data_IF_156916057387
#
_entry.id   IF_156916057387
#
_cell.length_a   1.000
_cell.length_b   1.000
_cell.length_c   1.000
_cell.angle_alpha   90.00
_cell.angle_beta   90.00
_cell.angle_gamma   90.00
#
_symmetry.space_group_name_H-M   'P 1'
#
loop_
_entity.id
_entity.type
_entity.pdbx_description
1 polymer ?
#
# COMPACT_ATOMS: atom_id res chain seq x y z
N UNK A 1 21.13 71.43 26.09
CA UNK A 1 19.77 71.20 27.23
C UNK A 1 18.92 70.42 26.17
N UNK A 2 18.50 68.98 26.52
CA UNK A 2 17.26 68.85 27.08
C UNK A 2 16.00 68.35 26.01
N UNK A 3 16.02 66.55 25.69
CA UNK A 3 14.92 66.30 26.15
C UNK A 3 13.47 66.09 25.61
N UNK A 4 13.22 65.05 24.76
CA UNK A 4 12.40 64.04 24.61
C UNK A 4 10.90 64.49 24.28
N UNK A 5 10.34 63.57 23.17
CA UNK A 5 9.54 62.13 23.73
C UNK A 5 8.97 61.55 21.95
N UNK A 6 9.14 60.47 22.76
CA UNK A 6 8.58 59.30 22.19
C UNK A 6 7.06 58.86 22.13
N UNK A 7 6.39 58.30 21.12
CA UNK A 7 5.63 56.96 21.29
C UNK A 7 5.46 55.99 20.03
N UNK A 8 6.05 55.15 19.48
CA UNK A 8 5.59 53.91 19.10
C UNK A 8 4.57 53.51 17.82
N UNK A 9 4.62 53.22 17.12
CA UNK A 9 4.14 51.85 16.33
C UNK A 9 4.61 50.45 16.06
N UNK A 10 4.39 49.48 16.88
CA UNK A 10 5.28 48.35 17.30
C UNK A 10 5.30 47.05 15.98
N UNK A 11 6.45 46.38 15.54
CA UNK A 11 6.42 45.69 14.41
C UNK A 11 6.56 44.24 14.97
N UNK A 12 5.98 43.26 15.08
CA UNK A 12 5.58 42.14 15.46
C UNK A 12 7.24 41.02 15.32
N UNK A 13 8.39 41.69 15.49
CA UNK A 13 9.36 40.79 15.42
C UNK A 13 10.11 40.09 16.38
N UNK A 14 9.26 40.03 17.70
CA UNK A 14 10.31 39.69 19.06
C UNK A 14 9.35 38.19 19.25
N UNK A 15 8.79 37.51 18.82
CA UNK A 15 8.61 36.26 19.30
C UNK A 15 9.21 34.97 18.83
N UNK A 16 10.10 35.29 17.63
CA UNK A 16 11.27 33.80 17.16
C UNK A 16 12.53 33.72 18.09
N UNK A 17 12.07 34.10 19.89
CA UNK A 17 13.45 33.62 20.32
C UNK A 17 13.25 33.08 21.41
N UNK A 18 12.77 31.56 21.68
CA UNK A 18 12.51 31.40 23.36
C UNK A 18 12.00 29.62 23.04
N UNK A 19 13.02 28.98 21.81
CA UNK A 19 12.86 27.71 21.47
C UNK A 19 14.12 27.44 21.68
N UNK A 20 15.10 28.04 22.76
CA UNK A 20 16.67 27.36 22.87
C UNK A 20 16.58 26.91 24.57
N UNK A 21 15.40 26.75 25.21
CA UNK A 21 15.63 26.34 26.51
C UNK A 21 14.79 24.84 26.94
N UNK A 22 14.95 23.77 25.82
CA UNK A 22 14.42 22.76 26.20
C UNK A 22 15.38 21.57 25.94
N UNK A 23 16.61 21.75 25.82
CA UNK A 23 17.40 20.86 25.95
C UNK A 23 18.24 20.86 26.66
N UNK A 24 18.45 20.65 28.20
CA UNK A 24 19.68 21.35 29.19
C UNK A 24 19.55 20.96 30.57
N UNK A 25 19.68 19.54 30.62
CA UNK A 25 19.62 18.82 31.85
C UNK A 25 20.34 17.12 31.64
N UNK A 26 21.84 17.69 30.91
CA UNK A 26 22.81 16.56 31.69
C UNK A 26 23.24 17.36 33.30
N UNK A 27 23.11 16.27 33.77
CA UNK A 27 23.54 16.85 35.61
C UNK A 27 24.92 17.00 35.48
N UNK A 28 24.93 18.33 35.73
CA UNK A 28 26.50 19.05 35.92
C UNK A 28 26.89 19.07 37.81
N UNK A 29 27.95 18.11 37.92
CA UNK A 29 28.42 17.70 39.45
C UNK A 29 28.83 19.12 39.81
N UNK A 30 28.59 19.82 40.90
CA UNK A 30 28.76 20.84 41.43
C UNK A 30 30.34 20.65 41.58
N UNK A 31 31.43 21.53 40.64
CA UNK A 31 32.69 21.58 40.98
C UNK A 31 33.69 22.28 39.85
N UNK A 32 33.41 22.06 38.36
CA UNK A 32 34.12 22.39 37.17
C UNK A 32 34.55 24.02 37.68
N UNK A 33 35.53 24.65 36.97
CA UNK A 33 36.10 25.43 36.48
C UNK A 33 34.65 26.24 35.03
N UNK A 34 35.10 27.91 35.67
CA UNK A 34 34.40 28.43 34.58
C UNK A 34 34.56 28.36 33.14
N UNK A 35 33.96 28.30 32.08
CA UNK A 35 33.47 27.62 30.97
C UNK A 35 34.62 28.66 30.04
N UNK A 36 35.29 28.55 29.33
CA UNK A 36 35.90 28.80 27.82
C UNK A 36 34.93 29.96 27.55
N UNK A 37 35.67 31.17 27.01
CA UNK A 37 34.85 32.03 26.00
C UNK A 37 34.40 31.47 24.58
N UNK A 38 32.28 31.48 24.35
CA UNK A 38 32.42 31.35 23.27
C UNK A 38 32.84 31.77 22.05
N UNK A 39 32.98 31.58 21.06
CA UNK A 39 32.94 32.19 19.58
C UNK A 39 32.10 33.00 19.81
N UNK A 40 32.34 34.44 19.09
CA UNK A 40 30.95 35.06 18.50
C UNK A 40 30.52 34.39 17.34
N UNK A 41 29.17 33.97 17.45
CA UNK A 41 28.39 33.65 16.38
C UNK A 41 28.13 34.29 15.60
N UNK A 42 28.41 34.24 14.25
CA UNK A 42 28.54 34.73 13.03
C UNK A 42 27.16 34.19 12.69
N UNK A 43 25.80 35.22 12.24
CA UNK A 43 24.88 34.58 11.56
C UNK A 43 25.09 34.67 10.29
N UNK A 44 24.56 33.56 9.53
CA UNK A 44 24.98 33.43 8.50
C UNK A 44 23.68 33.79 7.70
N UNK A 45 23.60 34.79 6.33
CA UNK A 45 23.07 35.44 6.03
C UNK A 45 21.55 34.40 5.30
N UNK A 46 20.63 33.86 5.83
CA UNK A 46 19.91 33.09 5.41
C UNK A 46 19.10 33.56 4.38
N UNK A 47 19.24 33.15 3.18
CA UNK A 47 18.82 33.42 1.84
C UNK A 47 17.29 32.60 2.16
N UNK A 48 15.98 32.91 1.66
CA UNK A 48 14.46 33.11 1.88
C UNK A 48 14.10 32.69 0.42
N UNK A 49 15.03 32.08 -0.39
CA UNK A 49 14.94 31.82 -1.63
C UNK A 49 14.50 30.33 -2.08
N UNK A 50 13.45 30.36 -2.83
CA UNK A 50 13.26 29.22 -3.50
C UNK A 50 13.96 28.54 -4.53
N UNK A 51 15.32 28.49 -4.52
CA UNK A 51 16.37 28.20 -5.58
C UNK A 51 17.21 26.69 -5.20
N UNK A 52 18.03 25.84 -5.30
CA UNK A 52 18.39 25.12 -5.40
C UNK A 52 19.17 24.41 -3.89
N UNK A 53 19.60 25.67 -3.32
CA UNK A 53 20.57 25.71 -1.87
C UNK A 53 19.74 26.92 -1.04
N UNK A 54 17.98 26.51 -0.98
CA UNK A 54 17.09 27.70 -0.16
C UNK A 54 16.72 27.34 0.49
N UNK A 55 16.91 28.02 1.71
CA UNK A 55 15.48 27.31 2.98
C UNK A 55 14.31 26.52 2.60
N UNK A 56 13.37 26.81 1.34
CA UNK A 56 12.73 26.46 0.83
C UNK A 56 12.99 25.45 -0.30
N UNK A 57 13.86 24.81 -0.55
CA UNK A 57 14.20 23.55 -1.05
C UNK A 57 13.85 22.39 -0.60
N UNK A 58 13.92 21.98 0.61
CA UNK A 58 12.88 20.93 1.16
C UNK A 58 11.82 20.67 1.41
N UNK A 59 10.51 22.22 1.03
CA UNK A 59 9.57 22.08 1.31
C UNK A 59 8.61 22.01 -0.02
N UNK A 60 10.02 22.44 -1.09
CA UNK A 60 9.49 22.12 -2.98
C UNK A 60 9.92 20.34 -3.05
N UNK A 61 10.69 19.83 -2.38
CA UNK A 61 10.74 18.62 -3.00
C UNK A 61 9.81 17.83 -2.45
N UNK A 62 9.37 17.64 -0.90
CA UNK A 62 8.31 17.10 -0.36
C UNK A 62 6.88 17.12 -1.21
N UNK A 63 6.65 19.08 -1.39
CA UNK A 63 5.79 19.40 -2.14
C UNK A 63 5.57 18.14 -3.53
N UNK A 64 6.82 18.28 -4.30
CA UNK A 64 7.02 17.97 -6.11
C UNK A 64 6.52 16.48 -5.84
N UNK A 65 7.45 15.72 -4.70
CA UNK A 65 7.22 14.21 -4.49
C UNK A 65 5.78 14.05 -3.98
N UNK A 66 5.12 14.99 -3.25
CA UNK A 66 3.44 14.55 -2.84
C UNK A 66 2.52 14.51 -4.22
N UNK A 67 3.05 15.54 -5.04
CA UNK A 67 2.67 15.71 -6.29
C UNK A 67 2.39 14.42 -7.31
N UNK A 68 3.81 14.27 -7.37
CA UNK A 68 4.24 13.12 -8.26
C UNK A 68 3.35 12.07 -7.96
N UNK A 69 3.55 11.31 -6.27
CA UNK A 69 2.85 10.26 -5.84
C UNK A 69 1.02 10.19 -5.90
N UNK A 70 0.27 11.78 -5.87
CA UNK A 70 -0.66 12.03 -5.96
C UNK A 70 -1.05 11.89 -7.44
N UNK A 71 -0.16 12.33 -8.57
CA UNK A 71 -0.68 12.06 -9.96
C UNK A 71 -0.75 10.54 -10.13
N UNK A 72 0.17 9.13 -9.81
CA UNK A 72 0.45 8.11 -10.16
C UNK A 72 -1.34 7.91 -9.17
N UNK A 73 -1.58 7.87 -8.29
CA UNK A 73 -3.01 7.69 -7.72
C UNK A 73 -4.10 8.16 -8.41
N UNK A 74 -4.15 9.34 -9.24
CA UNK A 74 -5.27 9.97 -9.17
C UNK A 74 -5.45 9.14 -10.65
N UNK A 75 -4.27 9.24 -11.43
CA UNK A 75 -4.39 8.17 -12.96
C UNK A 75 -4.81 6.68 -12.65
N UNK A 76 -4.33 6.35 -11.66
CA UNK A 76 -4.56 4.98 -11.20
C UNK A 76 -6.17 4.82 -11.11
N UNK A 77 -6.50 5.49 -9.96
CA UNK A 77 -8.28 5.49 -10.00
C UNK A 77 -8.92 6.05 -10.86
N UNK A 78 -8.38 6.45 -11.76
CA UNK A 78 -8.99 7.45 -13.16
C UNK A 78 -9.06 5.55 -14.61
N UNK A 79 -8.55 4.89 -14.12
CA UNK A 79 -8.75 3.93 -15.03
C UNK A 79 -10.09 3.18 -14.94
N UNK A 80 -10.01 2.92 -13.49
CA UNK A 80 -11.93 2.24 -13.27
C UNK A 80 -11.97 2.66 -12.11
N UNK A 81 -12.48 3.63 -11.51
CA UNK A 81 -13.03 4.14 -10.01
C UNK A 81 -13.85 2.53 -9.70
N UNK A 82 -13.22 1.88 -8.48
CA UNK A 82 -14.25 1.32 -7.72
C UNK A 82 -14.16 0.10 -8.99
N UNK A 83 -12.84 -0.56 -8.92
CA UNK A 83 -12.78 -1.52 -10.77
C UNK A 83 -13.77 -3.37 -10.07
N UNK A 84 -13.07 -3.41 -8.85
CA UNK A 84 -14.35 -4.35 -7.99
C UNK A 84 -15.14 -4.74 -8.03
N UNK A 85 -16.28 -3.99 -7.59
CA UNK A 85 -17.55 -3.47 -7.67
C UNK A 85 -18.01 -2.82 -9.04
N UNK A 86 -17.31 -2.72 -10.09
CA UNK A 86 -17.62 -2.78 -11.17
C UNK A 86 -17.77 -4.50 -11.80
N UNK A 87 -16.52 -4.59 -11.50
CA UNK A 87 -16.51 -6.75 -12.31
C UNK A 87 -17.21 -7.44 -10.95
N UNK A 88 -18.09 -6.85 -9.91
CA UNK A 88 -19.10 -7.69 -9.30
C UNK A 88 -20.38 -7.34 -9.78
N UNK A 89 -20.82 -6.40 -10.05
CA UNK A 89 -21.96 -5.24 -11.54
C UNK A 89 -21.96 -6.19 -12.59
N UNK A 90 -21.20 -6.39 -13.08
CA UNK A 90 -21.21 -7.46 -14.50
C UNK A 90 -21.11 -8.80 -14.44
N UNK A 91 -20.53 -9.21 -13.41
CA UNK A 91 -20.65 -10.49 -13.14
C UNK A 91 -22.55 -11.33 -12.44
N UNK A 92 -22.61 -10.02 -11.83
CA UNK A 92 -24.40 -10.06 -11.33
C UNK A 92 -25.17 -9.83 -12.69
N UNK A 93 -25.20 -9.41 -13.54
CA UNK A 93 -26.33 -9.19 -14.94
C UNK A 93 -25.45 -10.47 -16.14
N UNK A 94 -24.17 -11.02 -15.46
CA UNK A 94 -24.20 -12.11 -16.31
C UNK A 94 -24.85 -13.23 -15.97
N UNK A 95 -25.00 -13.28 -14.62
CA UNK A 95 -25.81 -14.49 -14.23
C UNK A 95 -27.64 -14.18 -14.35
N UNK A 96 -27.79 -12.87 -14.17
CA UNK A 96 -29.24 -12.94 -14.92
C UNK A 96 -29.16 -13.05 -16.57
N UNK A 97 -28.35 -12.84 -17.13
CA UNK A 97 -28.48 -13.33 -18.32
C UNK A 97 -28.93 -15.04 -18.70
N UNK A 98 -27.57 -15.31 -18.06
CA UNK A 98 -27.55 -17.15 -17.73
C UNK A 98 -28.71 -17.72 -17.37
N UNK A 99 -29.61 -17.23 -16.49
CA UNK A 99 -30.90 -17.40 -15.53
C UNK A 99 -31.83 -17.36 -16.59
N UNK A 100 -31.82 -16.29 -17.66
CA UNK A 100 -32.89 -15.82 -18.20
C UNK A 100 -32.80 -16.89 -19.67
N UNK A 101 -31.81 -16.91 -20.29
CA UNK A 101 -31.41 -17.21 -21.08
C UNK A 101 -31.12 -19.15 -21.47
N UNK A 102 -30.58 -19.94 -20.27
CA UNK A 102 -30.34 -20.93 -19.91
C UNK A 102 -30.82 -22.11 -18.48
N UNK A 103 -32.08 -21.44 -18.33
CA UNK A 103 -32.17 -21.79 -17.11
C UNK A 103 -32.02 -23.27 -16.83
N UNK A 104 -31.67 -23.91 -17.09
CA UNK A 104 -30.96 -25.36 -16.65
C UNK A 104 -29.11 -25.34 -16.33
N UNK A 105 -28.80 -24.06 -15.95
CA UNK A 105 -27.77 -23.98 -15.25
C UNK A 105 -27.81 -23.17 -13.95
N UNK A 106 -29.29 -23.54 -13.35
CA UNK A 106 -29.60 -22.03 -12.35
C UNK A 106 -28.69 -23.18 -10.83
N UNK A 107 -28.39 -24.33 -11.22
CA UNK A 107 -27.63 -24.63 -9.63
C UNK A 107 -25.83 -23.91 -10.17
N UNK A 108 -25.19 -24.15 -11.46
CA UNK A 108 -23.97 -23.93 -11.68
C UNK A 108 -23.69 -22.26 -11.11
N UNK A 109 -24.78 -21.18 -11.58
CA UNK A 109 -24.70 -20.48 -10.92
C UNK A 109 -25.10 -20.11 -9.14
N UNK A 110 -25.19 -20.88 -8.41
CA UNK A 110 -24.95 -20.46 -7.25
C UNK A 110 -23.96 -21.39 -6.71
N UNK A 111 -23.48 -21.81 -7.53
CA UNK A 111 -21.71 -22.52 -7.59
C UNK A 111 -20.81 -21.59 -7.56
N UNK A 112 -21.05 -20.54 -8.91
CA UNK A 112 -20.17 -19.85 -8.80
C UNK A 112 -20.38 -18.05 -7.56
N UNK A 113 -21.24 -18.40 -7.85
CA UNK A 113 -21.66 -17.18 -6.47
C UNK A 113 -20.73 -17.58 -5.56
N UNK A 114 -21.54 -18.82 -4.89
CA UNK A 114 -20.23 -19.33 -3.83
C UNK A 114 -18.65 -19.19 -4.10
N UNK A 115 -18.64 -19.80 -5.15
CA UNK A 115 -16.91 -19.86 -5.72
C UNK A 115 -16.55 -18.34 -5.26
N UNK A 116 -17.10 -17.22 -5.86
CA UNK A 116 -16.82 -15.69 -5.71
C UNK A 116 -16.56 -15.25 -4.79
N UNK A 117 -17.26 -15.59 -3.98
CA UNK A 117 -17.68 -15.27 -2.46
C UNK A 117 -16.51 -15.29 -1.75
N UNK A 118 -16.34 -16.50 -2.18
CA UNK A 118 -14.90 -17.45 -1.36
C UNK A 118 -13.37 -17.13 -1.88
N UNK A 119 -13.63 -16.78 -2.63
CA UNK A 119 -12.42 -15.79 -3.81
C UNK A 119 -12.40 -14.97 -3.27
N UNK A 120 -12.94 -13.79 -2.81
CA UNK A 120 -12.57 -12.45 -2.69
C UNK A 120 -12.09 -12.66 -1.14
N UNK A 121 -12.74 -13.47 -0.49
CA UNK A 121 -12.63 -13.75 1.58
C UNK A 121 -11.33 -14.33 1.58
N UNK A 122 -11.07 -15.12 0.86
CA UNK A 122 -9.55 -15.88 0.85
C UNK A 122 -8.67 -14.53 0.53
N UNK A 123 -8.86 -13.86 -0.58
CA UNK A 123 -8.18 -12.93 -0.98
C UNK A 123 -7.15 -11.87 0.13
N UNK A 124 -7.84 -11.97 1.05
CA UNK A 124 -7.89 -10.84 1.41
C UNK A 124 -6.69 -10.73 2.54
N UNK A 125 -6.53 -11.93 3.14
CA UNK A 125 -5.41 -12.63 4.21
C UNK A 125 -4.37 -13.87 3.35
N UNK A 126 -4.50 -13.82 1.91
CA UNK A 126 -3.79 -15.17 1.58
C UNK A 126 -4.10 -16.37 2.14
N UNK A 127 -4.40 -16.17 3.82
CA UNK A 127 -4.23 -17.69 4.70
C UNK A 127 -5.35 -19.32 3.37
N UNK A 128 -4.62 -19.80 3.36
CA UNK A 128 -5.59 -21.01 2.41
C UNK A 128 -5.85 -20.75 1.27
N UNK A 129 -5.81 -19.80 0.79
CA UNK A 129 -5.73 -19.40 -0.76
C UNK A 129 -5.91 -20.23 -1.60
N UNK A 130 -5.72 -20.48 -2.61
CA UNK A 130 -5.61 -21.14 -4.18
C UNK A 130 -4.45 -20.55 -4.46
N UNK A 131 -3.28 -21.46 -4.99
CA UNK A 131 -1.94 -20.80 -5.76
C UNK A 131 -2.55 -19.45 -6.68
N UNK A 132 -3.68 -19.98 -7.35
CA UNK A 132 -4.01 -19.10 -8.48
C UNK A 132 -5.07 -17.51 -7.50
N UNK A 133 -5.25 -17.66 -6.58
CA UNK A 133 -6.01 -16.81 -5.84
C UNK A 133 -4.57 -15.54 -5.35
N UNK A 134 -3.47 -16.90 -4.42
CA UNK A 134 -2.35 -16.29 -4.26
C UNK A 134 -1.52 -15.36 -5.45
N UNK A 135 -1.49 -16.14 -6.41
CA UNK A 135 -0.71 -15.39 -7.88
C UNK A 135 -1.24 -14.06 -8.03
N UNK A 136 -2.53 -14.01 -8.36
CA UNK A 136 -3.40 -12.98 -8.61
C UNK A 136 -3.22 -11.68 -7.68
N UNK A 137 -3.32 -11.91 -6.43
CA UNK A 137 -3.06 -11.08 -5.48
C UNK A 137 -1.47 -10.39 -5.36
N UNK A 138 -0.85 -11.44 -5.30
CA UNK A 138 0.79 -10.91 -5.10
C UNK A 138 1.21 -10.17 -6.32
N UNK A 139 0.53 -10.23 -7.67
CA UNK A 139 1.04 -9.41 -8.90
C UNK A 139 0.36 -7.48 -8.44
N UNK A 140 -0.63 -7.67 -7.03
CA UNK A 140 -1.07 -6.47 -6.59
C UNK A 140 -0.54 -6.00 -5.65
N UNK A 141 0.46 -6.86 -4.65
CA UNK A 141 0.90 -7.00 -3.48
C UNK A 141 2.34 -6.54 -3.11
N UNK A 142 2.67 -7.11 -4.62
CA UNK A 142 4.20 -7.69 -4.35
C UNK A 142 4.93 -6.96 -5.73
N UNK A 143 6.19 -6.33 -5.88
CA UNK A 143 6.85 -5.75 -7.05
C UNK A 143 7.56 -7.04 -7.10
N UNK A 144 8.65 -7.31 -8.29
CA UNK A 144 9.26 -8.28 -9.21
C UNK A 144 10.57 -8.82 -7.72
N UNK A 145 11.36 -8.19 -7.11
CA UNK A 145 11.89 -8.20 -5.87
C UNK A 145 11.39 -8.38 -4.75
N UNK A 146 10.45 -8.23 -4.45
CA UNK A 146 9.67 -8.83 -3.45
C UNK A 146 9.05 -10.34 -3.12
N UNK A 147 8.31 -10.26 -4.75
CA UNK A 147 7.65 -11.40 -5.22
C UNK A 147 9.02 -12.66 -5.04
N UNK A 148 10.12 -12.41 -5.92
CA UNK A 148 11.43 -13.10 -5.17
C UNK A 148 11.84 -13.71 -3.85
N UNK A 149 11.88 -12.23 -2.80
CA UNK A 149 12.28 -12.60 -1.45
C UNK A 149 10.85 -13.65 -1.24
N UNK A 150 9.46 -13.55 -1.50
CA UNK A 150 8.15 -14.59 -1.08
C UNK A 150 8.10 -15.78 -1.22
N UNK A 151 9.09 -15.77 -3.12
CA UNK A 151 8.99 -17.61 -3.46
C UNK A 151 10.10 -18.49 -2.12
N UNK A 152 11.09 -17.46 -2.43
CA UNK A 152 12.46 -18.13 -2.05
C UNK A 152 12.18 -18.04 -0.67
N UNK A 153 12.23 -16.98 0.22
CA UNK A 153 12.06 -17.32 2.06
C UNK A 153 11.76 -18.88 2.23
N UNK A 154 10.36 -19.01 2.05
CA UNK A 154 10.50 -20.43 2.66
C UNK A 154 11.08 -21.64 2.25
N UNK A 155 11.33 -21.49 1.04
CA UNK A 155 12.35 -22.83 0.47
C UNK A 155 13.78 -22.60 0.79
N UNK A 156 14.01 -21.87 1.26
CA UNK A 156 15.52 -22.21 2.49
C UNK A 156 15.47 -21.98 3.66
N UNK A 157 13.97 -22.46 4.40
CA UNK A 157 14.17 -22.93 5.67
C UNK A 157 14.05 -23.88 5.98
N UNK A 158 14.42 -24.43 7.06
CA UNK A 158 13.74 -26.00 7.80
C UNK A 158 12.56 -26.43 7.20
N UNK A 159 12.41 -27.72 7.04
CA UNK A 159 11.41 -28.63 6.51
C UNK A 159 10.53 -28.19 7.46
N UNK A 160 10.32 -28.11 9.15
CA UNK A 160 9.36 -28.36 10.24
C UNK A 160 8.90 -26.68 10.33
N UNK A 161 9.91 -25.61 9.73
CA UNK A 161 9.56 -24.52 9.60
C UNK A 161 8.88 -23.61 8.61
N UNK A 162 9.43 -25.01 7.75
CA UNK A 162 8.44 -23.96 5.93
C UNK A 162 6.89 -23.64 6.12
N UNK A 163 5.84 -24.58 6.53
CA UNK A 163 4.23 -24.09 7.03
C UNK A 163 4.11 -22.90 7.38
N UNK A 164 4.66 -22.76 8.57
CA UNK A 164 4.56 -21.08 9.50
C UNK A 164 5.53 -20.29 8.61
N UNK A 165 6.50 -20.24 7.85
CA UNK A 165 6.74 -19.30 6.78
C UNK A 165 6.33 -18.87 6.18
N UNK A 166 5.39 -20.02 5.20
CA UNK A 166 3.71 -19.86 4.25
C UNK A 166 2.78 -18.93 4.37
N UNK A 167 2.46 -19.23 5.96
CA UNK A 167 1.30 -18.51 6.38
C UNK A 167 1.68 -16.76 6.53
N UNK A 168 3.34 -16.83 7.02
CA UNK A 168 3.97 -15.14 7.31
C UNK A 168 3.94 -14.37 5.92
N UNK A 169 4.56 -15.00 5.30
CA UNK A 169 5.09 -14.56 3.95
C UNK A 169 3.32 -14.42 3.12
N UNK A 170 2.24 -15.33 3.25
CA UNK A 170 0.71 -15.24 2.53
C UNK A 170 0.67 -13.62 3.19
N UNK A 171 0.57 -13.74 4.46
CA UNK A 171 0.24 -13.04 5.43
C UNK A 171 0.85 -11.55 5.12
N UNK A 172 2.16 -11.51 5.25
CA UNK A 172 3.09 -10.07 4.97
C UNK A 172 2.85 -9.46 3.20
N UNK A 173 2.73 -10.34 2.88
CA UNK A 173 2.01 -10.31 1.16
C UNK A 173 0.66 -10.02 1.09
N UNK A 174 -0.52 -10.03 1.80
CA UNK A 174 -1.50 -10.01 1.32
C UNK A 174 -1.97 -8.11 1.51
N UNK A 175 -3.20 -8.05 1.06
CA UNK A 175 -3.98 -7.09 0.75
C UNK A 175 -4.31 -6.53 2.03
N UNK A 176 -4.79 -7.37 3.31
CA UNK A 176 -4.87 -6.68 4.08
C UNK A 176 -3.73 -5.95 5.62
N UNK A 177 -2.41 -6.76 5.01
CA UNK A 177 -1.14 -6.09 5.18
C UNK A 177 -0.92 -4.58 4.79
N UNK A 178 -1.36 -4.62 3.32
CA UNK A 178 -0.97 -3.36 2.71
C UNK A 178 -1.88 -2.56 3.23
N UNK A 179 -3.23 -2.85 3.82
CA UNK A 179 -4.40 -1.50 4.14
C UNK A 179 -3.93 -1.56 5.81
N UNK A 180 -3.46 -2.29 6.40
CA UNK A 180 -2.56 -2.19 8.01
C UNK A 180 -1.40 -1.69 7.54
N UNK A 181 -0.66 -1.48 7.39
CA UNK A 181 0.34 -0.68 6.97
C UNK A 181 0.39 0.65 6.41
N UNK A 182 -0.40 0.36 5.29
CA UNK A 182 -1.15 2.00 4.38
C UNK A 182 -1.93 2.86 5.59
N UNK A 183 -2.67 2.28 6.42
CA UNK A 183 -2.95 3.10 7.40
C UNK A 183 -2.84 3.72 8.65
N UNK A 184 -1.45 2.85 9.32
CA UNK A 184 -0.47 3.27 10.14
C UNK A 184 0.46 4.15 9.38
N UNK A 185 0.89 4.21 8.19
CA UNK A 185 2.14 4.59 7.92
C UNK A 185 2.37 6.55 7.66
N UNK A 186 1.00 7.07 7.64
CA UNK A 186 1.15 8.51 7.82
C UNK A 186 1.06 8.43 9.34
N UNK A 187 0.81 7.79 10.15
CA UNK A 187 0.99 8.17 11.76
C UNK A 187 2.84 7.93 12.32
N UNK A 188 3.22 6.82 11.73
CA UNK A 188 4.27 6.18 12.12
C UNK A 188 5.44 7.39 11.18
N UNK A 189 5.33 7.42 10.05
CA UNK A 189 6.55 8.25 9.37
C UNK A 189 6.56 9.41 9.53
N UNK A 190 6.09 10.64 10.03
CA UNK A 190 6.39 11.28 10.82
C UNK A 190 7.54 11.58 11.62
N UNK A 191 7.50 10.57 12.27
CA UNK A 191 8.35 10.03 13.69
C UNK A 191 9.35 9.35 13.22
N UNK A 192 9.59 8.46 12.38
CA UNK A 192 10.40 7.90 11.41
C UNK A 192 11.38 9.34 10.75
N UNK A 193 10.74 10.64 10.62
CA UNK A 193 11.63 11.47 9.66
C UNK A 193 11.97 12.18 10.92
N UNK A 194 11.68 12.47 11.89
CA UNK A 194 12.25 13.04 13.12
C UNK A 194 13.41 12.40 13.31
N UNK A 195 13.56 11.08 13.95
CA UNK A 195 14.63 10.04 13.65
C UNK A 195 15.52 10.39 12.60
N UNK A 196 15.56 9.89 11.84
CA UNK A 196 16.01 10.32 10.61
C UNK A 196 16.79 12.11 10.31
N UNK A 197 16.28 12.76 10.32
CA UNK A 197 16.37 14.42 10.82
C UNK A 197 18.14 14.66 12.05
N UNK A 198 17.46 13.63 12.97
CA UNK A 198 18.48 13.93 13.96
C UNK A 198 19.69 12.58 13.70
N UNK A 199 19.44 11.91 13.31
CA UNK A 199 21.33 11.44 12.53
C UNK A 199 21.52 12.18 11.54
N UNK A 200 20.81 12.60 10.61
CA UNK A 200 21.64 13.50 9.51
C UNK A 200 21.98 14.98 10.44
N UNK A 201 21.39 15.36 11.06
CA UNK A 201 22.40 16.36 12.25
C UNK A 201 23.52 15.95 12.46
N UNK A 202 23.06 14.56 13.76
CA UNK A 202 24.71 14.20 14.05
C UNK A 202 25.50 13.85 13.46
N UNK A 203 25.39 13.61 12.00
CA UNK A 203 26.54 13.35 11.12
C UNK A 203 26.71 14.08 10.88
N UNK A 204 26.45 15.34 10.27
CA UNK A 204 26.84 16.36 9.89
C UNK A 204 27.85 17.08 10.95
N UNK A 205 27.62 16.84 12.33
CA UNK A 205 28.27 17.45 12.82
C UNK A 205 29.57 16.41 13.32
N UNK A 206 29.09 15.04 13.42
CA UNK A 206 30.40 14.31 13.46
C UNK A 206 31.70 14.49 12.39
N UNK A 207 31.15 14.94 11.01
CA UNK A 207 31.68 15.00 10.04
C UNK A 207 32.22 16.43 9.85
N UNK A 208 32.31 17.01 10.67
CA UNK A 208 32.44 18.79 11.00
C UNK A 208 32.00 19.59 9.96
N UNK A 209 30.88 19.34 9.75
CA UNK A 209 30.03 20.22 8.27
C UNK A 209 28.92 20.65 9.13
N UNK A 210 29.22 22.06 9.57
CA UNK A 210 28.61 22.71 10.28
C UNK A 210 27.14 23.27 9.92
N UNK A 211 27.30 23.43 7.88
CA UNK A 211 26.09 23.99 7.14
C UNK A 211 25.66 23.43 6.91
N UNK A 212 25.98 21.77 6.69
CA UNK A 212 24.99 20.56 6.42
C UNK A 212 24.29 20.36 7.95
N UNK A 213 24.80 20.42 9.12
CA UNK A 213 23.85 20.62 10.10
C UNK A 213 22.75 21.00 10.10
N UNK A 214 22.89 22.57 9.86
CA UNK A 214 22.36 23.97 10.18
C UNK A 214 21.05 23.63 8.60
N UNK A 215 21.57 23.17 7.91
CA UNK A 215 20.69 22.44 6.63
C UNK A 215 19.58 21.44 6.89
N UNK A 216 19.95 20.50 7.94
CA UNK A 216 19.29 19.43 8.17
C UNK A 216 18.03 19.55 9.32
N UNK A 217 18.74 20.69 9.98
CA UNK A 217 18.22 21.11 11.24
C UNK A 217 16.76 22.06 10.76
N UNK A 218 16.79 22.66 9.34
CA UNK A 218 15.95 23.22 8.84
C UNK A 218 15.05 23.04 8.33
N UNK A 219 15.38 21.75 7.46
CA UNK A 219 14.84 21.07 6.57
C UNK A 219 13.95 19.63 7.12
N UNK A 220 14.54 19.65 8.47
CA UNK A 220 13.00 18.89 9.53
C UNK A 220 11.99 19.16 9.65
N UNK A 221 11.33 20.24 9.44
CA UNK A 221 9.48 20.60 9.18
C UNK A 221 9.68 20.25 8.28
N UNK A 222 9.80 20.26 7.06
CA UNK A 222 9.27 19.94 5.86
C UNK A 222 9.60 18.33 5.94
N UNK A 223 10.43 17.90 6.62
CA UNK A 223 10.53 15.99 6.33
C UNK A 223 9.52 15.64 7.46
N UNK A 224 9.28 16.70 8.26
CA UNK A 224 8.17 15.84 9.13
C UNK A 224 6.55 16.21 8.39
N UNK A 225 6.66 17.09 7.64
CA UNK A 225 5.30 17.30 7.13
C UNK A 225 5.20 16.63 5.93
N UNK A 226 6.14 16.28 4.86
CA UNK A 226 6.42 15.74 3.61
C UNK A 226 5.97 14.57 4.01
N UNK A 227 6.27 13.43 5.33
CA UNK A 227 6.60 12.37 5.80
C UNK A 227 5.33 12.03 5.70
N UNK A 228 3.88 12.95 6.11
CA UNK A 228 2.56 12.51 6.41
C UNK A 228 1.90 11.85 4.81
N UNK A 229 2.70 12.75 3.55
CA UNK A 229 2.27 12.24 2.45
C UNK A 229 3.02 11.21 1.83
N UNK A 230 4.01 11.53 1.67
CA UNK A 230 4.79 10.61 0.80
C UNK A 230 5.77 9.74 1.99
N UNK A 231 5.61 9.57 3.47
CA UNK A 231 6.54 8.23 3.86
C UNK A 231 7.73 8.67 4.39
N UNK A 232 8.28 7.80 5.14
CA UNK A 232 9.40 7.89 5.42
C UNK A 232 10.11 6.43 5.86
N UNK A 233 11.44 6.60 5.32
CA UNK A 233 12.46 4.62 5.22
C UNK A 233 12.82 5.17 7.23
N UNK A 234 12.72 4.21 7.98
CA UNK A 234 13.54 3.47 9.19
C UNK A 234 14.80 2.84 8.36
N UNK A 235 15.97 3.43 9.41
CA UNK A 235 16.94 3.00 8.92
C UNK A 235 17.01 1.57 10.35
N UNK A 236 17.39 0.21 9.93
CA UNK A 236 17.30 -1.19 10.61
C UNK A 236 18.46 -1.57 10.74
N UNK A 237 19.88 -0.58 10.46
CA UNK A 237 21.13 -1.72 10.70
C UNK A 237 21.11 -1.85 11.89
N UNK A 238 21.19 -1.05 12.58
CA UNK A 238 21.20 -1.46 14.27
C UNK A 238 20.98 -3.01 14.63
N UNK A 239 19.66 -3.79 13.81
CA UNK A 239 19.64 -5.42 13.97
C UNK A 239 20.14 -6.07 13.15
N UNK A 240 20.84 -6.06 12.26
CA UNK A 240 21.73 -6.84 11.35
C UNK A 240 22.37 -7.85 12.24
N UNK A 241 23.41 -7.10 13.47
CA UNK A 241 24.01 -8.15 14.05
C UNK A 241 23.39 -9.35 15.03
N UNK A 242 21.83 -8.84 15.32
CA UNK A 242 21.02 -9.38 15.64
C UNK A 242 20.97 -11.10 14.84
N UNK A 243 20.45 -10.50 14.03
CA UNK A 243 19.96 -11.41 12.70
C UNK A 243 21.69 -12.29 12.26
N UNK A 244 22.51 -11.87 12.43
CA UNK A 244 23.71 -13.11 11.88
C UNK A 244 23.93 -13.70 13.67
N UNK A 245 23.99 -13.15 14.51
CA UNK A 245 24.04 -14.34 15.89
C UNK A 245 22.58 -15.04 16.48
N UNK A 246 21.48 -14.93 15.45
CA UNK A 246 20.63 -15.95 15.05
C UNK A 246 20.69 -17.25 14.01
N UNK A 247 21.83 -16.61 13.33
CA UNK A 247 22.24 -18.16 12.32
C UNK A 247 21.14 -18.36 11.39
N UNK A 248 19.68 -17.63 11.33
CA UNK A 248 18.46 -17.63 10.63
C UNK A 248 18.57 -17.37 8.76
N UNK A 249 20.14 -17.24 8.74
CA UNK A 249 20.05 -16.73 7.53
C UNK A 249 20.83 -17.95 6.70
N UNK A 250 20.90 -18.63 5.32
CA UNK A 250 21.43 -19.31 4.75
C UNK A 250 22.68 -18.98 4.59
N UNK A 251 23.51 -20.01 4.72
CA UNK A 251 25.43 -20.03 3.94
C UNK A 251 25.69 -18.98 2.59
N UNK A 252 26.53 -18.46 2.97
CA UNK A 252 27.10 -17.55 1.89
C UNK A 252 25.88 -16.51 1.57
N UNK A 253 24.43 -15.89 2.64
CA UNK A 253 23.93 -14.92 2.67
C UNK A 253 24.36 -14.20 3.54
N UNK A 254 24.34 -12.77 3.34
CA UNK A 254 24.67 -11.54 4.78
C UNK A 254 23.48 -10.38 3.97
N UNK A 255 23.32 -9.95 5.14
CA UNK A 255 22.36 -8.91 5.42
C UNK A 255 23.03 -7.13 5.46
N UNK A 256 24.08 -6.37 4.51
CA UNK A 256 24.27 -5.29 4.35
C UNK A 256 23.73 -4.32 4.93
N UNK A 257 22.25 -4.33 4.56
CA UNK A 257 21.26 -3.03 4.96
C UNK A 257 20.25 -3.66 5.38
N UNK A 258 19.07 -3.18 6.42
CA UNK A 258 18.06 -3.66 6.49
C UNK A 258 17.60 -2.29 6.57
N UNK A 259 16.21 -1.88 6.11
CA UNK A 259 15.18 -0.77 6.29
C UNK A 259 13.47 -1.17 6.18
N UNK A 260 12.94 0.05 7.10
CA UNK A 260 11.60 -0.33 6.57
C UNK A 260 10.72 1.12 6.14
N UNK A 261 10.46 0.80 5.38
CA UNK A 261 9.29 2.28 4.43
C UNK A 261 8.31 2.17 4.38
N UNK A 262 7.94 2.91 5.80
CA UNK A 262 6.73 3.68 6.10
C UNK A 262 5.59 4.88 4.78
N UNK A 263 4.78 3.71 4.42
CA UNK A 263 4.00 5.05 3.71
C UNK A 263 3.26 6.09 4.53
N UNK A 264 3.38 7.12 3.37
CA UNK A 264 2.37 8.31 4.21
C UNK A 264 1.23 8.34 3.29
N UNK A 265 0.37 9.11 3.21
CA UNK A 265 -1.28 9.72 2.51
C UNK A 265 -1.10 8.97 0.83
N UNK A 266 -0.20 9.78 0.23
CA UNK A 266 -0.19 9.12 -1.01
C UNK A 266 1.17 8.74 -1.17
N UNK A 267 1.52 7.49 -0.59
CA UNK A 267 2.32 6.69 -1.48
C UNK A 267 2.02 5.71 -2.19
N UNK A 268 2.23 5.54 -3.12
CA UNK A 268 1.75 5.08 -4.34
C UNK A 268 2.20 3.31 -4.27
N UNK A 269 2.93 3.20 -3.03
CA UNK A 269 4.04 1.51 -3.33
C UNK A 269 4.24 0.77 -5.39
N UNK A 270 4.69 -0.35 -5.30
CA UNK A 270 5.26 -0.43 -6.21
C UNK A 270 4.89 -2.39 -6.39
N UNK A 271 4.58 -2.35 -8.11
CA UNK A 271 3.83 -4.06 -7.87
C UNK A 271 4.27 -4.34 -9.49
N UNK A 272 3.28 -5.29 -9.57
CA UNK A 272 3.98 -6.28 -10.63
C UNK A 272 3.05 -6.12 -11.95
N UNK A 273 1.85 -5.89 -11.76
CA UNK A 273 0.64 -5.57 -12.25
C UNK A 273 0.99 -4.54 -13.32
N UNK A 274 1.70 -3.62 -13.01
CA UNK A 274 1.82 -2.57 -14.07
C UNK A 274 3.15 -2.23 -14.87
N UNK A 275 3.39 -1.17 -15.81
CA UNK A 275 2.36 -0.45 -15.93
C UNK A 275 1.24 -0.50 -17.28
N UNK A 276 0.34 -0.18 -16.61
CA UNK A 276 -0.80 -0.50 -17.72
C UNK A 276 -0.83 0.29 -18.79
N UNK A 277 -1.26 -0.16 -20.09
CA UNK A 277 -1.04 0.37 -21.00
C UNK A 277 -2.14 0.50 -21.80
N UNK A 278 -2.18 1.63 -22.87
CA UNK A 278 -3.54 1.49 -23.79
C UNK A 278 -3.12 1.24 -25.25
N UNK A 279 -3.87 1.10 -26.02
CA UNK A 279 -3.13 0.43 -27.30
C UNK A 279 -4.70 0.49 -28.47
N UNK A 280 -4.23 1.29 -29.64
CA UNK A 280 -5.57 1.54 -30.78
C UNK A 280 -5.50 -0.15 -31.35
N UNK A 281 -6.32 0.26 -32.22
CA UNK A 281 -6.75 -1.19 -32.76
C UNK A 281 -6.31 -1.79 -33.95
N UNK A 282 -5.02 -1.14 -34.02
CA UNK A 282 -3.87 -1.76 -35.02
C UNK A 282 -2.86 -2.30 -34.11
N UNK A 283 -2.52 -2.27 -32.67
CA UNK A 283 -2.00 -2.89 -31.58
C UNK A 283 -0.82 -1.09 -31.08
N UNK A 284 -0.74 -0.49 -32.07
CA UNK A 284 -0.26 0.86 -31.39
C UNK A 284 -0.33 1.47 -30.27
N UNK A 285 0.28 1.53 -28.99
CA UNK A 285 0.72 2.10 -27.90
C UNK A 285 0.25 3.86 -27.69
N UNK A 286 -1.08 3.88 -27.27
CA UNK A 286 -1.86 5.10 -27.18
C UNK A 286 -1.59 5.81 -25.53
N UNK A 287 -1.17 6.84 -25.68
CA UNK A 287 -1.66 7.71 -24.44
C UNK A 287 -0.57 7.01 -23.42
N UNK A 288 -0.41 7.77 -22.01
CA UNK A 288 0.77 7.39 -21.07
C UNK A 288 0.67 6.47 -20.70
N UNK A 289 1.76 6.09 -20.08
CA UNK A 289 1.24 4.42 -19.15
C UNK A 289 0.91 4.70 -17.61
N UNK A 290 0.38 4.09 -17.29
CA UNK A 290 -0.06 4.43 -15.98
C UNK A 290 0.04 3.62 -14.99
N UNK A 291 1.51 3.68 -14.05
CA UNK A 291 2.18 2.73 -13.04
C UNK A 291 0.94 2.03 -11.99
N UNK A 292 0.96 0.60 -11.79
CA UNK A 292 -0.13 -0.02 -10.74
C UNK A 292 -0.02 0.73 -9.27
N UNK A 293 -0.61 1.08 -8.83
CA UNK A 293 -1.01 1.15 -7.04
C UNK A 293 -0.86 -0.35 -6.62
N UNK A 294 -0.36 -0.49 -5.67
CA UNK A 294 -0.31 -1.08 -4.53
C UNK A 294 0.85 -1.69 -3.91
N UNK A 295 0.95 -2.90 -2.81
CA UNK A 295 2.14 -3.16 -1.80
C UNK A 295 1.77 -3.93 -0.61
N UNK A 296 2.53 -4.20 0.07
CA UNK A 296 2.08 -4.99 1.20
C UNK A 296 3.05 -4.61 2.46
N UNK A 297 2.73 -5.24 3.41
CA UNK A 297 4.03 -4.95 4.30
C UNK A 297 5.59 -6.06 4.22
N UNK A 298 5.42 -7.14 3.45
CA UNK A 298 6.62 -7.52 2.86
C UNK A 298 7.09 -6.60 1.77
N UNK A 299 6.76 -5.83 1.20
CA UNK A 299 6.57 -4.87 -0.11
C UNK A 299 7.78 -3.51 0.49
N UNK A 300 7.18 -3.01 1.79
CA UNK A 300 7.86 -2.21 2.32
C UNK A 300 9.32 -2.46 3.33
N UNK A 301 9.87 -3.91 3.30
CA UNK A 301 10.92 -4.39 3.44
C UNK A 301 12.04 -3.84 2.30
N UNK A 302 13.02 -3.06 3.08
CA UNK A 302 14.45 -3.21 2.63
C UNK A 302 15.70 -3.55 2.78
N UNK A 303 16.22 -4.42 1.98
CA UNK A 303 17.26 -5.52 2.00
C UNK A 303 18.40 -5.11 1.32
N UNK A 304 19.89 -4.90 1.67
CA UNK A 304 20.95 -5.06 1.03
C UNK A 304 21.36 -6.73 1.03
N UNK A 305 22.01 -7.33 0.60
CA UNK A 305 22.34 -8.81 0.53
C UNK A 305 23.27 -8.81 -0.41
N UNK A 306 24.47 -9.46 0.23
CA UNK A 306 26.11 -9.87 -0.24
C UNK A 306 25.65 -11.39 -0.40
N UNK A 307 25.23 -11.65 -1.36
CA UNK A 307 25.45 -13.52 -1.67
C UNK A 307 26.56 -13.63 -2.28
N UNK A 308 27.28 -14.58 -1.54
CA UNK A 308 29.38 -14.68 -2.14
C UNK A 308 29.63 -13.70 -3.22
N UNK A 309 29.68 -12.11 -2.85
CA UNK A 309 29.98 -11.24 -3.32
C UNK A 309 29.37 -10.67 -4.52
N UNK A 310 27.66 -10.61 -4.63
CA UNK A 310 27.03 -10.51 -5.41
C UNK A 310 26.04 -9.65 -4.82
N UNK A 311 26.41 -7.88 -4.67
CA UNK A 311 25.32 -7.14 -3.99
C UNK A 311 24.29 -7.01 -4.97
N UNK A 312 23.00 -7.17 -4.12
CA UNK A 312 21.47 -7.25 -4.35
C UNK A 312 20.65 -6.11 -3.72
N UNK A 313 20.47 -5.01 -3.97
CA UNK A 313 19.57 -4.11 -3.63
C UNK A 313 18.29 -4.08 -3.82
N UNK A 314 17.45 -4.22 -2.90
CA UNK A 314 15.94 -4.83 -3.00
C UNK A 314 15.55 -3.16 -2.07
N UNK A 315 14.88 -2.23 -2.44
CA UNK A 315 14.74 -0.93 -1.69
C UNK A 315 13.18 -1.11 -1.23
N UNK A 316 12.75 -1.17 -0.14
CA UNK A 316 11.27 -1.04 0.44
C UNK A 316 11.03 -0.03 -0.32
N UNK A 317 9.38 -0.25 -0.52
CA UNK A 317 8.52 -0.24 -1.32
C UNK A 317 7.12 1.04 -0.19
N UNK A 318 7.20 2.35 0.03
CA UNK A 318 6.65 2.72 0.82
C UNK A 318 4.92 2.97 0.02
N UNK A 319 3.90 2.10 0.88
CA UNK A 319 2.72 2.10 0.72
C UNK A 319 1.79 2.59 1.64
N UNK A 320 0.87 3.49 0.46
CA UNK A 320 -0.23 4.15 1.47
C UNK A 320 -1.59 3.80 1.64
N UNK A 321 -2.63 4.33 2.09
CA UNK A 321 -4.11 3.76 2.35
C UNK A 321 -4.64 3.89 1.07
N UNK A 322 -4.46 4.78 0.09
CA UNK A 322 -5.31 4.92 -0.74
C UNK A 322 -4.83 3.79 -1.80
N UNK A 323 -3.22 3.84 -2.05
CA UNK A 323 -2.69 2.49 -3.22
C UNK A 323 -3.52 1.16 -2.53
N UNK A 324 -3.31 1.01 -1.44
CA UNK A 324 -3.60 -0.41 -0.78
C UNK A 324 -4.73 -0.92 -1.49
N UNK A 325 -5.91 0.23 -0.99
CA UNK A 325 -7.31 -0.15 -1.68
C UNK A 325 -7.33 0.26 -3.16
N UNK A 326 -6.64 0.49 -4.05
CA UNK A 326 -6.71 0.72 -5.74
C UNK A 326 -6.09 -1.47 -5.80
N UNK A 327 -5.25 -1.46 -5.48
CA UNK A 327 -4.61 -2.47 -5.56
C UNK A 327 -5.28 -3.45 -5.11
N UNK A 328 -6.15 -3.66 -3.92
CA UNK A 328 -6.56 -4.70 -3.44
C UNK A 328 -8.76 -4.85 -4.62
N UNK A 329 -9.13 -3.37 -4.93
CA UNK A 329 -9.71 -3.49 -5.72
C UNK A 329 -9.26 -3.73 -7.30
N UNK A 330 -8.42 -3.84 -7.38
CA UNK A 330 -7.89 -4.31 -9.09
C UNK A 330 -7.49 -5.52 -8.41
N UNK A 331 -6.72 -6.03 -8.09
CA UNK A 331 -6.59 -7.96 -7.56
C UNK A 331 -8.37 -8.38 -7.24
N UNK A 332 -9.22 -7.84 -6.65
CA UNK A 332 -10.82 -8.08 -6.86
C UNK A 332 -10.93 -8.33 -8.33
N UNK A 333 -11.22 -7.68 -8.71
CA UNK A 333 -11.34 -7.31 -10.66
C UNK A 333 -10.94 -8.14 -11.51
N UNK A 334 -9.60 -8.69 -11.14
CA UNK A 334 -8.69 -9.39 -12.07
C UNK A 334 -9.21 -10.93 -11.22
N UNK A 335 -9.42 -11.32 -10.23
CA UNK A 335 -10.06 -12.88 -9.50
C UNK A 335 -11.63 -12.97 -9.86
N UNK A 336 -12.13 -11.70 -10.42
CA UNK A 336 -13.82 -11.83 -10.66
C UNK A 336 -14.12 -12.03 -12.21
N UNK A 337 -12.52 -11.81 -13.20
CA UNK A 337 -12.28 -12.51 -14.44
C UNK A 337 -12.73 -10.90 -15.56
N UNK A 338 -12.28 -9.52 -14.44
CA UNK A 338 -11.88 -8.57 -15.42
C UNK A 338 -10.52 -8.65 -16.05
N UNK A 339 -10.00 -8.10 -17.23
CA UNK A 339 -9.04 -8.33 -17.77
C UNK A 339 -7.89 -6.86 -18.24
N UNK A 340 -7.23 -7.41 -18.17
CA UNK A 340 -6.29 -6.38 -18.32
C UNK A 340 -5.67 -5.72 -17.17
N UNK A 341 -6.07 -6.23 -16.24
CA UNK A 341 -5.82 -5.71 -14.61
C UNK A 341 -4.49 -6.21 -13.77
N UNK A 342 -4.11 -7.47 -14.67
CA UNK A 342 -3.08 -8.22 -13.99
C UNK A 342 -1.55 -7.65 -14.94
N UNK A 343 -0.31 -8.76 -14.50
CA UNK A 343 0.51 -8.71 -14.85
C UNK A 343 0.80 -8.36 -16.53
N UNK A 344 2.01 -7.35 -17.08
CA UNK A 344 1.94 -7.60 -19.11
C UNK A 344 2.01 -9.11 -19.15
N UNK A 345 1.00 -9.60 -20.02
CA UNK A 345 0.50 -10.87 -20.78
C UNK A 345 1.24 -9.86 -22.29
N UNK A 346 2.02 -11.35 -23.11
CA UNK A 346 1.94 -11.00 -24.59
C UNK A 346 1.02 -11.91 -25.51
N UNK A 347 0.02 -11.33 -26.09
CA UNK A 347 -0.31 -9.83 -26.25
C UNK A 347 -0.45 -9.34 -25.42
N UNK A 348 -0.24 -7.75 -25.03
CA UNK A 348 -0.45 -6.86 -24.20
C UNK A 348 -2.18 -6.84 -24.13
N UNK A 349 -2.72 -6.59 -22.69
CA UNK A 349 -4.41 -7.03 -22.59
C UNK A 349 -4.56 -5.70 -22.32
N UNK A 350 -5.51 -4.37 -22.86
CA UNK A 350 -5.37 -3.27 -21.98
C UNK A 350 -6.33 -3.33 -20.57
N UNK A 351 -5.92 -2.42 -19.95
CA UNK A 351 -7.31 -2.50 -19.20
C UNK A 351 -8.80 -1.82 -19.55
N UNK A 352 -9.71 -2.60 -19.39
CA UNK A 352 -10.73 -2.48 -19.59
C UNK A 352 -11.29 -2.41 -18.55
N UNK A 353 -12.43 -1.09 -18.28
CA UNK A 353 -13.53 -0.47 -16.97
C UNK A 353 -14.55 -1.85 -17.55
N UNK A 354 -14.95 -2.86 -16.19
CA UNK A 354 -15.76 -3.52 -16.37
C UNK A 354 -17.36 -2.96 -17.05
N UNK A 355 -17.91 -1.89 -16.56
CA UNK A 355 -18.84 -1.19 -16.78
C UNK A 355 -19.16 -1.41 -18.18
N UNK A 356 -18.12 -0.56 -18.99
CA UNK A 356 -18.05 -0.36 -20.35
C UNK A 356 -18.42 -1.02 -21.27
N UNK A 357 -18.60 -2.62 -21.29
CA UNK A 357 -18.79 -3.56 -21.61
C UNK A 357 -20.51 -4.13 -21.75
N UNK A 358 -20.69 -3.32 -20.32
CA UNK A 358 -21.94 -4.18 -19.76
C UNK A 358 -23.50 -4.20 -20.60
N UNK A 359 -23.32 -5.15 -21.01
CA UNK A 359 -25.34 -5.55 -21.91
C UNK A 359 -26.05 -5.53 -20.88
N UNK A 360 -27.30 -5.59 -20.87
CA UNK A 360 -28.47 -6.08 -20.35
C UNK A 360 -29.09 -7.43 -21.20
N UNK A 361 -29.15 -8.28 -20.51
CA UNK A 361 -30.37 -9.63 -21.09
C UNK A 361 -31.28 -8.40 -20.92
N UNK A 362 -32.06 -9.37 -22.49
CA UNK A 362 -33.35 -8.96 -23.34
C UNK A 362 -33.94 -10.02 -23.19
N UNK A 363 -35.52 -10.09 -22.80
CA UNK A 363 -36.63 -10.85 -23.17
C UNK A 363 -36.93 -10.75 -24.53
N UNK A 364 -36.91 -12.21 -25.15
CA UNK A 364 -37.58 -12.20 -26.75
C UNK A 364 -38.93 -12.12 -26.85
N UNK A 365 -39.33 -11.41 -27.51
CA UNK A 365 -40.88 -11.29 -27.52
C UNK A 365 -41.39 -12.06 -28.75
N UNK A 366 -40.59 -13.17 -29.62
CA UNK A 366 -40.78 -13.08 -30.97
C UNK A 366 -41.17 -14.70 -30.78
N UNK A 367 -41.30 -15.16 -29.99
CA UNK A 367 -41.29 -16.95 -29.83
C UNK A 367 -41.87 -17.18 -28.24
N UNK A 368 -42.98 -17.06 -27.77
CA UNK A 368 -43.73 -17.47 -27.09
C UNK A 368 -42.48 -17.21 -25.68
N UNK A 369 -41.44 -17.11 -25.99
CA UNK A 369 -40.29 -17.16 -24.72
C UNK A 369 -40.33 -16.88 -23.71
N UNK A 370 -41.08 -15.61 -23.21
CA UNK A 370 -41.32 -14.93 -21.80
C UNK A 370 -42.16 -15.74 -21.39
N UNK A 371 -43.29 -16.66 -21.80
CA UNK A 371 -44.04 -17.04 -20.72
C UNK A 371 -42.67 -18.94 -20.33
N UNK A 372 -42.35 -19.40 -21.49
CA UNK A 372 -41.03 -20.54 -20.79
C UNK A 372 -40.39 -19.68 -20.29
N UNK A 373 -39.70 -18.58 -19.87
CA UNK A 373 -38.24 -18.61 -19.17
C UNK A 373 -39.54 -18.41 -17.36
N UNK A 374 -40.50 -17.60 -17.72
CA UNK A 374 -41.60 -17.89 -16.15
C UNK A 374 -41.14 -19.37 -15.76
N UNK A 375 -41.88 -20.27 -16.60
CA UNK A 375 -42.43 -21.51 -16.50
C UNK A 375 -41.56 -22.51 -16.21
N UNK A 376 -39.84 -22.25 -16.92
CA UNK A 376 -39.04 -23.05 -16.69
C UNK A 376 -37.83 -22.40 -15.36
N UNK A 377 -38.28 -21.15 -14.96
CA UNK A 377 -37.55 -20.47 -13.86
C UNK A 377 -38.75 -20.55 -12.37
N UNK A 378 -40.05 -20.83 -12.93
CA UNK A 378 -40.54 -21.34 -11.61
C UNK A 378 -40.79 -22.82 -11.55
N UNK A 379 -40.20 -23.67 -12.72
CA UNK A 379 -39.79 -25.19 -12.37
C UNK A 379 -37.95 -25.72 -11.69
N UNK A 380 -37.36 -24.63 -11.75
CA UNK A 380 -36.17 -24.22 -11.58
C UNK A 380 -35.97 -23.73 -10.21
N UNK A 381 -37.11 -23.28 -9.90
CA UNK A 381 -37.28 -22.74 -7.95
C UNK A 381 -38.02 -24.06 -7.78
N UNK A 382 -38.39 -24.91 -8.23
CA UNK A 382 -39.44 -26.28 -7.71
C UNK A 382 -39.38 -26.01 -6.01
N UNK A 383 -40.42 -25.85 -5.25
CA UNK A 383 -40.06 -25.42 -4.25
C UNK A 383 -40.25 -26.56 -2.78
N UNK A 384 -39.99 -27.44 -3.76
CA UNK A 384 -39.87 -29.15 -3.00
C UNK A 384 -38.61 -29.51 -2.67
N UNK A 385 -37.70 -28.70 -3.15
CA UNK A 385 -36.24 -29.00 -2.82
C UNK A 385 -35.61 -27.51 -1.82
N UNK A 386 -35.90 -26.90 -1.79
CA UNK A 386 -35.56 -25.69 -1.15
C UNK A 386 -36.36 -26.05 0.55
N UNK A 387 -37.34 -26.82 0.40
CA UNK A 387 -38.65 -27.33 1.20
C UNK A 387 -37.50 -27.87 2.91
N UNK A 388 -36.44 -28.18 2.43
CA UNK A 388 -35.75 -29.08 3.78
C UNK A 388 -34.77 -28.15 4.54
N UNK A 389 -35.02 -27.61 6.13
CA UNK A 389 -34.08 -27.01 6.42
C UNK A 389 -33.13 -27.48 6.36
N UNK A 390 -32.41 -28.22 6.22
CA UNK A 390 -31.25 -29.14 5.64
C UNK A 390 -30.44 -28.60 4.44
N UNK A 391 -31.10 -28.40 3.31
CA UNK A 391 -30.36 -27.46 1.89
C UNK A 391 -29.67 -26.39 2.53
N UNK A 392 -30.99 -25.45 3.21
CA UNK A 392 -30.48 -24.36 3.77
C UNK A 392 -29.45 -24.04 4.84
N UNK A 393 -29.62 -24.99 5.60
CA UNK A 393 -28.50 -25.26 6.59
C UNK A 393 -27.18 -25.77 6.16
N UNK A 394 -27.40 -26.75 5.48
CA UNK A 394 -25.76 -27.02 4.84
C UNK A 394 -25.06 -25.88 3.71
N UNK A 395 -25.85 -25.10 2.79
CA UNK A 395 -25.77 -24.04 2.86
C UNK A 395 -25.14 -22.43 3.38
N UNK A 396 -25.73 -22.95 4.32
CA UNK A 396 -25.72 -21.69 5.38
C UNK A 396 -24.27 -22.48 6.81
N UNK A 397 -24.05 -23.84 6.49
CA UNK A 397 -23.30 -24.36 7.61
C UNK A 397 -22.08 -24.59 6.96
N UNK A 398 -21.93 -24.90 5.21
CA UNK A 398 -21.15 -25.30 5.04
C UNK A 398 -20.07 -23.53 4.19
N UNK A 399 -20.45 -22.81 4.81
CA UNK A 399 -19.63 -21.29 4.60
C UNK A 399 -19.63 -20.06 5.66
N UNK A 400 -20.18 -20.44 6.67
CA UNK A 400 -20.86 -19.32 7.80
C UNK A 400 -20.60 -20.14 8.66
N UNK A 401 -20.28 -21.14 9.04
CA UNK A 401 -19.81 -22.02 10.16
C UNK A 401 -18.24 -20.95 10.82
N UNK A 402 -17.67 -20.74 9.39
CA UNK A 402 -16.09 -20.33 9.95
C UNK A 402 -16.34 -18.59 9.93
N UNK A 403 -17.53 -17.75 9.49
CA UNK A 403 -18.07 -16.61 9.70
C UNK A 403 -18.49 -16.24 11.27
N UNK A 404 -19.24 -17.42 11.64
CA UNK A 404 -19.37 -17.23 13.29
C UNK A 404 -18.30 -16.99 14.15
N UNK A 405 -17.15 -17.53 13.76
CA UNK A 405 -15.95 -17.22 14.54
C UNK A 405 -14.87 -16.22 14.21
N UNK A 406 -15.49 -15.06 13.27
CA UNK A 406 -14.67 -14.06 12.97
C UNK A 406 -15.51 -12.95 14.05
N UNK A 407 -14.22 -12.70 14.77
CA UNK A 407 -15.16 -11.20 15.91
C UNK A 407 -16.27 -10.56 15.12
N UNK A 408 -17.14 -9.93 15.79
CA UNK A 408 -18.37 -8.67 15.36
C UNK A 408 -18.15 -8.00 14.85
N UNK A 409 -16.39 -7.25 15.07
CA UNK A 409 -15.82 -6.31 14.84
C UNK A 409 -15.78 -5.94 13.58
N UNK A 410 -14.68 -7.22 12.49
CA UNK A 410 -14.44 -7.71 11.53
C UNK A 410 -15.62 -7.91 10.29
N UNK A 411 -16.81 -8.44 10.75
CA UNK A 411 -18.41 -8.37 9.86
C UNK A 411 -18.81 -6.85 10.12
N UNK A 412 -18.71 -6.56 10.76
CA UNK A 412 -19.64 -4.99 10.94
C UNK A 412 -18.37 -4.02 9.94
N UNK A 413 -17.35 -4.35 10.17
CA UNK A 413 -16.56 -3.45 9.50
C UNK A 413 -16.22 -3.45 7.41
N UNK A 414 -17.08 -4.97 7.43
CA UNK A 414 -16.93 -5.73 6.09
C UNK A 414 -18.24 -4.98 5.49
N UNK A 415 -18.85 -5.27 6.34
CA UNK A 415 -20.57 -4.52 6.25
C UNK A 415 -20.89 -2.84 5.65
N UNK A 416 -19.43 -2.24 6.41
CA UNK A 416 -19.69 -0.76 6.66
C UNK A 416 -18.54 -0.17 5.14
N UNK A 417 -18.38 -1.41 4.55
CA UNK A 417 -17.13 -1.20 3.42
C UNK A 417 -17.74 -0.81 2.35
N UNK A 418 -18.89 -1.23 2.31
CA UNK A 418 -20.04 -1.43 0.93
C UNK A 418 -21.29 -0.15 1.10
#
# INVERSE_FOLDING_TARGET
MQRADHPWIRSPYLTAGVALAGVGALAVTPGMPPLPHLPVLHSPAVQLTAGEDGLLSAWVDQFNLANENASTLVNNFGLAPGVGLQQIIVNQVGYLDTLINNPSQFPGVFADIGNNVQTVLSSLFLVGASTDTVTAVQDHTLNTLHSLIASLLPSELPDAAKPAAEVIVQLLSSPASATLIGALGPVISPEVSLINSVEAIMAAVQGGDTSAAVQALLATPADFVGSVFNGATLNLDALIPLLDQAHILPSGLEIDGLSYAFGGLLSPGSVQAGPYEFFNGDGTEIGPKVDAAGGSMLNSLGLDIDFDGAKINIPGEPIGPIASLEGFSQAVAQLLGATGWGPKSSPAVPPIPPLSTLTFPTISTDDGSAAAVSTDLLNALNVDDLGTAESLTALLNGGMGDLAMLPDQILNGLLGLF
#
